data_IF_715210549599
#
_entry.id   IF_715210549599
#
_cell.length_a   1.000
_cell.length_b   1.000
_cell.length_c   1.000
_cell.angle_alpha   90.00
_cell.angle_beta   90.00
_cell.angle_gamma   90.00
#
_symmetry.space_group_name_H-M   'P 1'
#
loop_
_entity.id
_entity.type
_entity.pdbx_description
1 polymer ?
#
# COMPACT_ATOMS: atom_id res chain seq x y z
N UNK A 1 9.87 0.71 3.32
CA UNK A 1 10.01 2.36 2.40
C UNK A 1 10.82 2.03 1.72
N UNK A 2 10.97 3.22 0.71
CA UNK A 2 11.86 2.96 -0.48
C UNK A 2 12.69 4.34 -0.69
N UNK A 3 13.72 4.46 -0.66
CA UNK A 3 14.56 5.24 -1.43
C UNK A 3 15.02 5.60 -2.59
N UNK A 4 14.90 6.23 -3.71
CA UNK A 4 15.68 6.12 -5.05
C UNK A 4 16.47 7.76 -4.91
N UNK A 5 17.75 7.63 -5.73
CA UNK A 5 18.40 8.19 -6.06
C UNK A 5 19.46 9.01 -4.94
N UNK A 6 19.75 7.65 -4.15
CA UNK A 6 20.99 7.57 -3.21
C UNK A 6 22.17 8.25 -4.08
N UNK A 7 23.11 8.91 -2.92
CA UNK A 7 24.40 9.26 -4.11
C UNK A 7 25.15 7.74 -4.43
N UNK A 8 25.26 8.24 -5.66
CA UNK A 8 25.79 6.64 -6.34
C UNK A 8 25.24 5.45 -6.96
N UNK A 9 23.70 5.72 -7.15
CA UNK A 9 23.16 4.54 -7.16
C UNK A 9 23.07 4.55 -8.97
N UNK A 10 23.69 3.65 -9.26
CA UNK A 10 23.41 3.72 -10.71
C UNK A 10 21.90 3.06 -11.38
N UNK A 11 21.92 2.70 -12.74
CA UNK A 11 20.95 2.23 -13.60
C UNK A 11 20.54 0.84 -12.95
N UNK A 12 21.85 0.37 -13.17
CA UNK A 12 21.70 -1.33 -12.40
C UNK A 12 21.09 -1.70 -10.81
N UNK A 13 21.79 -0.77 -9.91
CA UNK A 13 21.30 -0.27 -9.04
C UNK A 13 19.55 -0.34 -8.64
N UNK A 14 18.91 0.58 -9.51
CA UNK A 14 17.68 0.87 -9.17
C UNK A 14 16.91 -0.02 -9.92
N UNK A 15 17.39 -0.98 -11.00
CA UNK A 15 16.63 -1.95 -11.64
C UNK A 15 16.33 -3.04 -10.47
N UNK A 16 17.51 -3.38 -9.99
CA UNK A 16 17.77 -4.64 -8.45
C UNK A 16 16.79 -4.11 -7.00
N UNK A 17 16.58 -3.05 -7.25
CA UNK A 17 15.45 -2.65 -6.05
C UNK A 17 14.03 -2.92 -7.24
N UNK A 18 13.60 -2.67 -8.35
CA UNK A 18 12.40 -2.95 -8.82
C UNK A 18 11.94 -4.32 -9.13
N UNK A 19 13.30 -5.25 -8.67
CA UNK A 19 13.13 -6.79 -8.65
C UNK A 19 12.94 -6.93 -7.31
N UNK A 20 13.58 -6.52 -6.58
CA UNK A 20 12.85 -7.09 -4.85
C UNK A 20 11.61 -6.62 -4.82
N UNK A 21 11.15 -5.30 -5.62
CA UNK A 21 9.78 -5.26 -5.10
C UNK A 21 8.75 -6.31 -5.79
N UNK A 22 9.09 -6.75 -6.84
CA UNK A 22 8.54 -7.54 -7.79
C UNK A 22 8.64 -8.96 -6.72
N UNK A 23 9.49 -9.19 -6.32
CA UNK A 23 9.58 -10.74 -5.74
C UNK A 23 8.98 -10.88 -4.96
N UNK A 24 8.76 -9.94 -3.73
CA UNK A 24 8.62 -9.44 -2.59
C UNK A 24 7.18 -9.13 -2.30
N UNK A 25 6.14 -8.27 -3.69
CA UNK A 25 5.11 -7.88 -3.97
C UNK A 25 4.31 -7.44 -2.31
N UNK A 26 5.24 -6.45 -2.37
CA UNK A 26 5.05 -5.55 -1.46
C UNK A 26 3.43 -4.89 -1.18
N UNK A 27 2.33 -5.14 -0.81
CA UNK A 27 1.47 -4.31 -0.18
C UNK A 27 1.46 -3.00 -0.57
N UNK A 28 2.15 -2.39 0.21
CA UNK A 28 2.16 -1.01 0.63
C UNK A 28 3.46 -0.48 0.87
N UNK A 29 3.98 0.80 0.31
CA UNK A 29 5.08 1.34 0.52
C UNK A 29 4.85 3.09 0.55
N UNK A 30 5.95 3.38 1.41
CA UNK A 30 6.07 5.03 1.44
C UNK A 30 7.71 4.96 0.15
N UNK A 31 7.67 6.09 -1.23
CA UNK A 31 8.80 6.23 -1.26
C UNK A 31 9.37 7.46 -2.10
N UNK A 32 10.22 7.81 -1.81
CA UNK A 32 11.00 9.40 -1.54
C UNK A 32 12.27 9.26 -2.72
N UNK A 33 12.49 10.55 -3.05
CA UNK A 33 13.92 10.86 -3.70
C UNK A 33 14.63 10.96 -2.16
N UNK A 34 16.01 10.63 -2.48
CA UNK A 34 17.00 10.60 -1.30
C UNK A 34 17.13 12.18 -1.00
N UNK A 35 17.35 12.82 0.84
CA UNK A 35 17.65 14.01 0.28
C UNK A 35 18.76 14.07 1.49
N UNK A 36 19.57 14.83 1.06
CA UNK A 36 20.55 15.29 1.65
C UNK A 36 20.42 15.84 3.66
N UNK A 37 20.49 15.43 4.40
CA UNK A 37 20.25 15.75 5.82
C UNK A 37 21.93 16.23 6.30
N UNK A 38 21.79 17.36 6.91
CA UNK A 38 23.17 17.72 7.46
C UNK A 38 23.80 16.50 8.71
N UNK A 39 25.22 16.62 8.77
CA UNK A 39 25.63 15.99 10.19
C UNK A 39 25.61 14.31 9.74
N UNK A 40 25.15 13.83 8.47
CA UNK A 40 25.27 12.36 7.90
C UNK A 40 26.53 12.11 7.10
N UNK A 41 27.17 10.93 6.90
CA UNK A 41 27.96 10.76 5.92
C UNK A 41 27.62 10.67 4.78
N UNK A 42 26.18 10.42 4.27
CA UNK A 42 25.83 10.58 3.12
C UNK A 42 25.59 12.05 2.35
N UNK A 43 25.66 12.63 3.27
CA UNK A 43 25.66 14.16 2.37
C UNK A 43 26.89 14.96 2.59
N UNK A 44 27.81 13.79 2.58
CA UNK A 44 29.04 14.22 2.00
C UNK A 44 29.52 13.37 0.94
N UNK A 45 28.63 12.68 0.43
CA UNK A 45 29.18 11.85 -1.09
C UNK A 45 28.27 12.62 -2.05
N UNK A 46 29.49 12.28 -3.44
CA UNK A 46 29.33 12.98 -4.77
C UNK A 46 28.12 12.10 -4.90
N UNK A 47 27.23 12.90 -5.81
CA UNK A 47 26.51 12.82 -6.31
C UNK A 47 26.14 13.07 -8.16
N UNK A 48 26.27 12.62 -8.82
CA UNK A 48 26.38 13.40 -10.16
C UNK A 48 25.20 12.56 -11.33
N UNK A 49 24.26 11.93 -10.15
CA UNK A 49 22.86 11.78 -11.06
C UNK A 49 21.89 13.18 -11.35
N UNK A 50 21.84 13.32 -12.49
CA UNK A 50 20.32 14.91 -12.64
C UNK A 50 19.09 14.41 -11.91
N UNK A 51 18.44 15.30 -11.38
CA UNK A 51 17.32 15.69 -10.48
C UNK A 51 16.63 14.72 -10.92
N UNK A 52 15.85 15.30 -12.61
CA UNK A 52 15.36 14.66 -13.46
C UNK A 52 14.90 13.09 -13.75
N UNK A 53 16.16 12.13 -13.82
CA UNK A 53 16.67 11.08 -13.51
C UNK A 53 16.39 10.16 -12.54
N UNK A 54 15.97 11.00 -10.97
CA UNK A 54 15.48 10.57 -9.96
C UNK A 54 14.33 10.82 -9.60
N UNK A 55 13.54 11.43 -10.15
CA UNK A 55 11.92 11.60 -10.58
C UNK A 55 11.93 10.57 -11.25
N UNK A 56 12.28 10.38 -12.31
CA UNK A 56 11.87 9.14 -13.09
C UNK A 56 12.06 8.24 -12.81
N UNK A 57 12.64 7.52 -11.68
CA UNK A 57 12.68 6.35 -11.04
C UNK A 57 11.93 6.64 -10.34
N UNK A 58 11.90 7.16 -9.48
CA UNK A 58 10.53 7.31 -7.84
C UNK A 58 9.13 6.93 -9.02
N UNK A 59 9.36 7.77 -9.65
CA UNK A 59 7.71 7.41 -10.74
C UNK A 59 7.40 5.87 -11.21
N UNK A 60 8.49 5.74 -11.99
CA UNK A 60 8.76 4.02 -12.18
C UNK A 60 8.41 3.00 -10.73
N UNK A 61 9.13 3.66 -9.64
CA UNK A 61 9.11 2.43 -8.63
C UNK A 61 7.66 2.78 -8.18
N UNK A 62 6.91 3.69 -8.13
CA UNK A 62 5.55 3.71 -7.52
C UNK A 62 4.06 3.32 -8.29
N UNK A 63 4.86 3.29 -9.64
CA UNK A 63 4.15 2.54 -10.64
C UNK A 63 3.77 1.28 -10.52
N UNK A 64 5.28 0.63 -10.77
CA UNK A 64 5.25 -0.50 -10.04
C UNK A 64 4.35 -1.05 -8.89
N UNK A 65 4.56 -0.12 -7.72
CA UNK A 65 4.23 -0.58 -6.61
C UNK A 65 2.30 -0.86 -6.49
N UNK A 66 2.00 0.22 -7.56
CA UNK A 66 0.55 0.43 -7.92
C UNK A 66 0.21 -0.58 -8.82
N UNK A 67 1.11 -0.87 -9.37
CA UNK A 67 0.74 -2.45 -10.49
C UNK A 67 0.24 -3.60 -9.30
N UNK A 68 1.63 -4.05 -8.75
CA UNK A 68 1.02 -5.04 -8.32
C UNK A 68 0.13 -5.21 -6.72
N UNK A 69 0.26 -3.70 -6.12
CA UNK A 69 -0.65 -3.84 -5.15
C UNK A 69 -2.67 -4.43 -5.83
N UNK A 70 -2.73 -3.37 -7.03
CA UNK A 70 -3.68 -3.82 -7.80
C UNK A 70 -3.90 -5.03 -7.83
N UNK A 71 -3.19 -5.85 -8.82
CA UNK A 71 -3.43 -6.58 -9.09
C UNK A 71 -3.41 -8.22 -7.57
N UNK A 72 -2.87 -7.33 -6.87
CA UNK A 72 -3.26 -8.71 -5.43
C UNK A 72 -4.29 -8.36 -5.37
N UNK A 73 -5.03 -6.79 -4.94
CA UNK A 73 -5.94 -6.89 -4.93
C UNK A 73 -7.66 -7.25 -5.92
N UNK A 74 -7.25 -7.32 -7.08
CA UNK A 74 -8.05 -8.10 -7.93
C UNK A 74 -7.87 -9.69 -7.22
N UNK A 75 -6.94 -10.64 -7.07
CA UNK A 75 -7.27 -11.49 -6.86
C UNK A 75 -7.69 -12.41 -5.38
N UNK A 76 -8.20 -10.99 -4.33
CA UNK A 76 -8.58 -11.40 -3.45
C UNK A 76 -10.31 -11.63 -3.35
N UNK A 77 -10.59 -10.77 -4.58
CA UNK A 77 -12.51 -10.61 -4.50
C UNK A 77 -12.85 -12.02 -4.29
N UNK A 78 -13.47 -12.35 -3.81
CA UNK A 78 -14.29 -13.09 -3.57
C UNK A 78 -14.01 -14.10 -2.28
N UNK A 79 -12.61 -13.97 -1.57
CA UNK A 79 -12.22 -14.44 -0.50
C UNK A 79 -12.62 -13.29 0.60
N UNK A 80 -12.67 -14.73 1.46
CA UNK A 80 -13.26 -14.73 3.62
C UNK A 80 -12.15 -13.84 3.67
N UNK A 81 -12.11 -12.84 4.55
CA UNK A 81 -11.09 -12.07 5.21
C UNK A 81 -12.73 -11.49 6.86
N UNK A 82 -11.59 -12.21 8.01
CA UNK A 82 -11.78 -11.66 9.54
C UNK A 82 -11.51 -10.21 9.19
N UNK A 83 -12.41 -9.63 9.59
CA UNK A 83 -12.51 -7.79 9.66
C UNK A 83 -12.56 -7.70 11.15
N UNK A 84 -12.05 -6.53 11.92
CA UNK A 84 -12.52 -5.82 13.06
C UNK A 84 -12.63 -4.22 12.88
N UNK A 85 -14.19 -4.39 13.40
CA UNK A 85 -14.67 -3.12 12.70
C UNK A 85 -14.34 -2.02 13.79
N UNK A 86 -13.69 -0.74 13.02
CA UNK A 86 -12.81 0.02 14.12
C UNK A 86 -14.00 1.36 14.34
N UNK A 87 -14.96 1.90 13.18
CA UNK A 87 -16.08 2.95 13.31
C UNK A 87 -16.53 2.58 11.97
N UNK A 88 -17.52 4.14 12.71
CA UNK A 88 -18.60 4.18 11.43
C UNK A 88 -18.07 5.22 9.79
N UNK A 89 -17.91 4.64 8.72
CA UNK A 89 -17.77 5.12 7.30
C UNK A 89 -17.75 6.62 7.56
N UNK A 90 -16.44 7.78 7.14
CA UNK A 90 -16.41 8.84 6.82
C UNK A 90 -17.46 9.54 6.02
N UNK A 91 -17.20 8.71 4.83
CA UNK A 91 -17.59 8.89 3.46
C UNK A 91 -18.84 8.12 2.54
N UNK A 92 -19.90 7.37 3.92
CA UNK A 92 -20.75 6.35 3.01
C UNK A 92 -21.61 6.17 4.11
N UNK A 93 -22.47 6.76 4.09
CA UNK A 93 -24.04 6.52 5.02
C UNK A 93 -23.86 4.78 5.20
N UNK A 94 -24.69 4.33 6.06
CA UNK A 94 -24.82 2.92 6.99
C UNK A 94 -23.10 2.40 6.43
N UNK A 95 -22.50 2.94 5.85
CA UNK A 95 -21.26 1.69 5.89
C UNK A 95 -20.06 1.76 7.21
N UNK A 96 -19.89 0.51 7.46
CA UNK A 96 -18.45 0.77 8.76
C UNK A 96 -17.58 0.62 8.34
N UNK A 97 -16.39 0.77 8.80
CA UNK A 97 -14.59 0.48 8.44
C UNK A 97 -14.33 0.07 9.56
N UNK A 98 -13.50 -1.31 8.79
CA UNK A 98 -12.23 -2.44 9.63
C UNK A 98 -11.41 -2.52 8.60
N UNK A 99 -10.51 -3.41 9.55
CA UNK A 99 -9.12 -3.65 8.74
C UNK A 99 -8.68 -5.43 9.48
N UNK A 100 -8.68 -6.17 7.87
CA UNK A 100 -7.99 -7.03 7.97
C UNK A 100 -7.39 -7.54 8.94
N UNK A 101 -6.82 -8.51 8.84
CA UNK A 101 -5.51 -9.39 10.01
C UNK A 101 -4.36 -9.05 9.34
N UNK A 102 -4.01 -8.66 7.57
CA UNK A 102 -2.83 -7.78 7.13
C UNK A 102 -3.19 -6.70 7.16
N UNK A 103 -3.98 -5.81 7.66
CA UNK A 103 -3.84 -4.07 7.99
C UNK A 103 -3.87 -3.52 6.82
N UNK A 104 -5.66 -4.59 5.77
CA UNK A 104 -6.41 -3.51 4.91
C UNK A 104 -7.20 -3.05 5.49
N UNK A 105 -7.47 -1.70 5.10
CA UNK A 105 -8.85 -1.34 5.27
C UNK A 105 -10.06 -2.02 4.25
N UNK A 106 -11.01 -1.83 4.88
CA UNK A 106 -12.43 -2.40 4.46
C UNK A 106 -13.75 -1.69 4.56
N UNK A 107 -14.55 -1.28 3.91
CA UNK A 107 -15.92 -0.83 4.46
C UNK A 107 -16.64 -1.96 3.59
N UNK A 108 -17.96 -1.99 4.70
CA UNK A 108 -18.80 -2.73 5.01
C UNK A 108 -20.03 -2.21 4.85
N UNK A 109 -21.04 -2.51 4.64
CA UNK A 109 -22.88 -2.25 5.17
C UNK A 109 -22.70 -2.77 6.37
N UNK A 110 -23.40 -1.47 7.24
CA UNK A 110 -23.58 -1.77 8.62
C UNK A 110 -23.76 -0.97 8.91
N UNK A 111 -24.04 -1.33 10.49
CA UNK A 111 -24.85 -0.15 11.52
C UNK A 111 -23.45 -0.17 12.48
N UNK A 112 -23.43 1.38 13.28
CA UNK A 112 -22.57 1.85 14.28
C UNK A 112 -22.14 1.06 14.93
N UNK A 113 -23.47 -0.04 15.90
CA UNK A 113 -23.27 -1.57 16.66
C UNK A 113 -22.75 -2.58 16.70
N UNK A 114 -22.51 -2.81 15.01
CA UNK A 114 -20.85 -3.37 14.80
C UNK A 114 -19.61 -2.84 15.16
N UNK A 115 -19.31 -1.43 15.41
CA UNK A 115 -18.31 -1.34 16.67
C UNK A 115 -17.38 -1.95 17.00
N UNK A 116 -16.26 -2.75 16.90
CA UNK A 116 -15.58 -3.35 17.69
C UNK A 116 -16.24 -4.86 17.79
N UNK A 117 -16.63 -5.27 17.17
CA UNK A 117 -17.03 -6.67 16.35
C UNK A 117 -16.06 -7.59 15.42
N UNK A 118 -15.98 -8.47 15.56
CA UNK A 118 -14.84 -9.23 15.01
C UNK A 118 -15.58 -9.76 14.26
N UNK A 119 -15.97 -9.78 12.64
CA UNK A 119 -16.70 -9.89 11.82
C UNK A 119 -15.69 -11.45 10.24
N UNK A 120 -16.99 -12.53 10.05
CA UNK A 120 -16.31 -12.88 9.08
C UNK A 120 -17.04 -11.81 7.95
N UNK A 121 -16.20 -11.80 6.35
CA UNK A 121 -16.23 -11.01 5.71
C UNK A 121 -16.30 -11.43 4.06
N UNK A 122 -17.32 -11.68 3.26
CA UNK A 122 -16.86 -11.41 1.89
C UNK A 122 -16.49 -10.16 0.92
N UNK A 123 -14.93 -10.61 0.81
CA UNK A 123 -14.50 -9.19 0.09
C UNK A 123 -15.25 -9.15 -1.94
N UNK A 124 -15.94 -8.12 -1.82
CA UNK A 124 -16.90 -7.71 -3.18
C UNK A 124 -15.77 -7.00 -3.62
N UNK A 125 -15.28 -5.69 -3.58
CA UNK A 125 -14.75 -5.03 -4.70
C UNK A 125 -13.49 -4.08 -3.91
N UNK A 126 -12.59 -3.40 -4.98
CA UNK A 126 -11.52 -3.26 -4.45
C UNK A 126 -11.67 -1.48 -5.21
N UNK A 127 -10.66 -0.31 -4.33
CA UNK A 127 -10.75 0.45 -5.18
C UNK A 127 -9.06 1.33 -4.08
N UNK A 128 -8.59 1.94 -4.76
CA UNK A 128 -7.27 2.29 -5.13
C UNK A 128 -6.74 2.29 -3.15
N UNK A 129 -7.04 2.64 -2.34
CA UNK A 129 -6.95 2.73 -1.17
C UNK A 129 -7.68 1.77 -0.20
N UNK A 130 -8.66 0.86 -0.42
CA UNK A 130 -9.57 0.13 0.19
C UNK A 130 -10.32 -1.02 -0.68
N UNK A 131 -10.69 -2.33 0.49
CA UNK A 131 -11.58 -3.07 0.02
C UNK A 131 -12.94 -2.72 0.22
N UNK A 132 -14.35 -3.73 -0.16
CA UNK A 132 -15.60 -3.80 -0.05
C UNK A 132 -15.53 -5.04 0.20
N UNK A 133 -16.64 -4.94 1.06
CA UNK A 133 -16.95 -6.57 1.65
C UNK A 133 -18.24 -6.67 2.05
N UNK A 134 -18.61 -7.60 2.24
CA UNK A 134 -20.42 -8.07 2.65
C UNK A 134 -20.15 -8.92 4.12
N UNK A 135 -20.87 -8.82 4.72
CA UNK A 135 -21.31 -9.61 6.13
C UNK A 135 -21.55 -11.12 5.78
N UNK A 136 -20.49 -12.12 6.21
CA UNK A 136 -21.07 -13.69 5.90
C UNK A 136 -21.99 -13.94 7.16
N UNK A 137 -23.67 -13.77 7.03
CA UNK A 137 -24.18 -14.71 8.32
C UNK A 137 -24.31 -16.07 8.24
N UNK A 138 -23.62 -16.58 8.73
CA UNK A 138 -23.63 -17.79 9.79
C UNK A 138 -25.09 -18.00 9.92
N UNK A 139 -25.66 -19.41 8.73
CA UNK A 139 -26.93 -19.56 8.82
C UNK A 139 -26.34 -21.36 10.16
#
# INVERSE_FOLDING_TARGET
DFIVGFPGETEDDFLKTINLIKDIEFDQSYSFIYSKRPGTPAASLEDNTPYSVKKERLKFLQETINSLSKNRSKSIIGEKAEVLVEGVSSKFENMVTGRTTNNKIVNIPGHSKLVGELLNIQITDFNNKSLKGEILTNY
#
